data_IF_210854231511
#
_entry.id   IF_210854231511
#
_cell.length_a   1.000
_cell.length_b   1.000
_cell.length_c   1.000
_cell.angle_alpha   90.00
_cell.angle_beta   90.00
_cell.angle_gamma   90.00
#
_symmetry.space_group_name_H-M   'P 1'
#
loop_
_entity.id
_entity.type
_entity.pdbx_description
1 polymer ?
#
# COMPACT_ATOMS: atom_id res chain seq x y z
N UNK A 1 33.96 -3.91 31.05
CA UNK A 1 34.23 -3.70 31.89
C UNK A 1 32.64 -2.88 32.60
N UNK A 2 33.00 -1.58 32.40
CA UNK A 2 32.37 -0.45 32.46
C UNK A 2 31.02 -0.18 32.03
N UNK A 3 30.89 -0.68 30.74
CA UNK A 3 29.08 -0.58 29.57
C UNK A 3 28.27 -2.02 30.94
N UNK A 4 29.03 -3.07 31.78
CA UNK A 4 28.67 -4.11 31.98
C UNK A 4 28.13 -3.44 33.44
N UNK A 5 28.77 -2.28 33.95
CA UNK A 5 28.88 -1.63 35.42
C UNK A 5 27.61 -0.30 35.06
N UNK A 6 27.08 -0.59 33.52
CA UNK A 6 26.40 0.91 33.28
C UNK A 6 26.75 2.44 33.54
N UNK A 7 28.22 2.20 33.59
CA UNK A 7 29.05 3.46 33.81
C UNK A 7 29.31 4.11 32.26
N UNK A 8 28.17 4.24 30.99
CA UNK A 8 28.47 4.41 29.80
C UNK A 8 29.27 5.20 29.76
N UNK A 9 29.49 6.90 30.94
CA UNK A 9 30.09 8.05 30.31
C UNK A 9 31.92 7.68 30.87
N UNK A 10 32.24 6.86 31.17
CA UNK A 10 33.55 6.30 31.85
C UNK A 10 33.66 5.63 31.22
N UNK A 11 33.09 4.56 30.61
CA UNK A 11 33.60 4.14 29.11
C UNK A 11 33.31 4.87 28.44
N UNK A 12 32.84 6.12 28.20
CA UNK A 12 33.04 6.39 27.09
C UNK A 12 34.40 8.00 26.72
N UNK A 13 35.01 7.89 28.12
CA UNK A 13 36.17 8.83 28.34
C UNK A 13 37.10 8.01 27.97
N UNK A 14 36.88 6.91 28.16
CA UNK A 14 38.07 5.86 27.80
C UNK A 14 38.10 5.37 26.37
N UNK A 15 37.46 5.61 25.49
CA UNK A 15 37.38 4.75 24.31
C UNK A 15 37.93 6.39 23.58
N UNK A 16 37.76 7.67 24.01
CA UNK A 16 37.85 8.96 23.70
C UNK A 16 39.44 8.68 23.66
N UNK A 17 39.99 8.47 25.11
CA UNK A 17 41.24 8.74 25.00
C UNK A 17 42.57 7.60 24.36
N UNK A 18 41.95 6.14 24.00
CA UNK A 18 42.17 5.31 23.52
C UNK A 18 42.50 5.63 22.00
N UNK A 19 41.64 6.53 21.39
CA UNK A 19 41.40 6.56 19.66
C UNK A 19 42.22 7.93 20.02
N UNK A 20 42.53 8.57 20.68
CA UNK A 20 44.01 9.58 20.41
C UNK A 20 45.00 9.55 20.83
N UNK A 21 45.56 7.92 20.95
CA UNK A 21 46.43 7.16 21.83
C UNK A 21 47.37 7.92 23.48
N UNK A 22 46.34 8.56 23.67
CA UNK A 22 46.64 8.57 25.14
C UNK A 22 46.94 7.49 25.76
N UNK A 23 46.09 6.61 25.97
CA UNK A 23 46.52 5.22 25.85
C UNK A 23 46.52 4.34 24.92
N UNK A 24 47.40 2.98 25.12
CA UNK A 24 47.75 2.32 24.25
C UNK A 24 47.27 0.72 24.83
N UNK A 25 45.80 0.47 23.87
CA UNK A 25 45.43 -0.92 24.12
C UNK A 25 45.61 -1.88 22.63
N UNK A 26 46.26 -2.48 22.46
CA UNK A 26 46.39 -3.75 21.41
C UNK A 26 45.08 -4.35 20.91
N UNK A 27 44.10 -4.54 21.59
CA UNK A 27 42.53 -5.12 21.68
C UNK A 27 41.16 -3.92 21.02
N UNK A 28 42.09 -2.93 21.21
CA UNK A 28 41.11 -1.60 21.22
C UNK A 28 40.74 -1.29 19.35
N UNK A 29 39.91 -2.06 19.02
CA UNK A 29 39.55 -1.74 17.49
C UNK A 29 38.00 -0.97 18.00
N UNK A 30 38.13 0.79 16.98
CA UNK A 30 37.09 1.18 16.83
C UNK A 30 35.87 0.73 15.84
N UNK A 31 36.12 -0.35 15.39
CA UNK A 31 34.94 -1.37 14.59
C UNK A 31 33.85 -1.22 15.37
N UNK A 32 34.70 -1.85 16.79
CA UNK A 32 33.94 -2.61 18.00
C UNK A 32 32.82 -2.24 18.63
N UNK A 33 33.26 -0.62 18.97
CA UNK A 33 32.77 0.23 19.47
C UNK A 33 31.37 0.32 19.27
N UNK A 34 31.24 0.69 17.82
CA UNK A 34 30.00 0.47 16.80
C UNK A 34 28.71 -0.45 17.37
N UNK A 35 28.98 -1.60 17.53
CA UNK A 35 28.59 -2.95 18.24
C UNK A 35 28.16 -2.75 19.80
N UNK A 36 28.56 -1.43 20.17
CA UNK A 36 28.08 -1.29 21.96
C UNK A 36 27.53 -0.02 21.90
N UNK A 37 27.29 0.58 20.96
CA UNK A 37 26.53 1.91 20.85
C UNK A 37 24.52 1.34 21.33
N UNK A 38 24.23 0.50 20.60
CA UNK A 38 22.70 0.55 21.61
C UNK A 38 22.77 -0.09 23.03
N UNK A 39 23.77 -0.26 23.53
CA UNK A 39 23.70 -0.27 24.83
C UNK A 39 23.72 0.77 25.79
N UNK A 40 23.76 1.93 25.31
CA UNK A 40 23.88 3.35 25.60
C UNK A 40 22.76 4.06 26.04
N UNK A 41 22.54 3.84 27.16
CA UNK A 41 21.06 4.37 27.94
C UNK A 41 20.99 5.64 28.17
N UNK A 42 21.85 6.78 27.95
CA UNK A 42 21.95 8.21 28.14
C UNK A 42 21.81 8.77 26.72
N UNK A 43 21.05 9.84 26.52
CA UNK A 43 20.40 10.51 25.05
C UNK A 43 21.64 11.42 24.75
N UNK A 44 22.11 12.24 26.04
CA UNK A 44 23.11 12.82 25.60
C UNK A 44 24.87 12.23 24.81
N UNK A 45 24.49 11.65 25.61
CA UNK A 45 26.36 11.26 25.88
C UNK A 45 25.98 9.93 23.99
N UNK A 46 24.81 9.28 24.24
CA UNK A 46 24.73 9.01 22.94
C UNK A 46 24.79 9.60 21.42
N UNK A 47 24.23 10.89 21.97
CA UNK A 47 24.53 12.04 20.69
C UNK A 47 26.19 12.43 20.66
N UNK A 48 26.46 12.35 21.51
CA UNK A 48 27.99 12.81 21.43
C UNK A 48 29.23 11.42 20.96
N UNK A 49 28.52 10.12 20.65
CA UNK A 49 29.46 9.20 21.21
C UNK A 49 29.01 9.01 19.39
N UNK A 50 27.84 9.09 18.88
CA UNK A 50 27.64 9.35 17.56
C UNK A 50 27.86 10.64 16.67
N UNK A 51 27.77 11.18 16.84
CA UNK A 51 28.71 12.74 16.55
C UNK A 51 30.45 11.95 16.29
N UNK A 52 31.13 11.67 17.22
CA UNK A 52 32.31 11.15 16.61
C UNK A 52 32.64 9.88 16.03
N UNK A 53 31.62 8.91 16.33
CA UNK A 53 31.59 7.20 15.80
C UNK A 53 31.42 8.07 13.95
N UNK A 54 30.52 8.57 13.50
CA UNK A 54 29.99 8.54 12.41
C UNK A 54 30.72 8.82 11.02
N UNK A 55 32.08 9.66 11.28
CA UNK A 55 32.70 10.28 10.41
C UNK A 55 34.10 8.70 10.74
N UNK A 56 33.68 7.47 11.57
CA UNK A 56 35.14 6.64 11.69
C UNK A 56 34.25 5.97 10.74
N UNK A 57 32.64 5.29 11.06
CA UNK A 57 32.19 4.32 10.25
C UNK A 57 30.92 4.20 10.14
N UNK A 58 30.21 5.41 8.95
CA UNK A 58 29.13 6.05 9.20
C UNK A 58 28.00 4.78 8.61
N UNK A 59 28.18 4.04 7.56
CA UNK A 59 27.30 3.13 7.37
C UNK A 59 26.83 2.23 8.48
N UNK A 60 28.08 1.76 8.94
CA UNK A 60 27.70 0.55 10.52
C UNK A 60 26.77 1.22 11.66
N UNK A 61 27.38 2.38 11.90
CA UNK A 61 26.83 3.19 12.61
C UNK A 61 24.98 3.40 12.48
N UNK A 62 24.60 3.91 11.50
CA UNK A 62 23.64 4.29 10.93
C UNK A 62 22.57 3.03 10.95
N UNK A 63 23.18 1.82 10.56
CA UNK A 63 22.52 0.61 10.46
C UNK A 63 21.92 0.12 12.23
N UNK A 64 23.22 0.38 13.19
CA UNK A 64 22.54 0.06 14.01
C UNK A 64 22.02 0.88 15.47
N UNK A 65 22.05 2.10 15.07
CA UNK A 65 20.96 2.91 15.33
C UNK A 65 19.55 3.95 15.00
N UNK A 66 19.16 2.90 13.97
CA UNK A 66 18.09 2.82 13.00
C UNK A 66 17.03 2.68 14.23
N UNK A 67 17.11 1.70 15.01
CA UNK A 67 15.75 1.18 15.64
C UNK A 67 15.79 1.41 17.11
N UNK A 68 16.69 2.24 17.65
CA UNK A 68 17.15 2.95 18.57
C UNK A 68 16.17 3.82 19.25
N UNK A 69 15.34 3.42 20.51
CA UNK A 69 14.28 4.56 20.58
C UNK A 69 14.56 5.09 21.68
N UNK A 70 15.87 5.86 22.00
CA UNK A 70 16.58 6.96 22.70
C UNK A 70 16.64 8.21 21.60
N UNK A 71 16.30 7.70 20.15
CA UNK A 71 16.72 8.50 18.90
C UNK A 71 15.51 8.75 18.24
N UNK A 72 14.76 9.64 18.47
CA UNK A 72 13.52 10.09 17.38
C UNK A 72 14.48 10.64 15.93
N UNK A 73 13.55 10.61 15.68
CA UNK A 73 13.98 11.41 13.56
C UNK A 73 14.35 12.75 13.82
N UNK A 74 14.11 13.94 14.68
CA UNK A 74 14.36 15.02 15.14
C UNK A 74 16.02 14.80 15.33
N UNK A 75 16.12 14.06 16.51
CA UNK A 75 17.57 14.11 16.86
C UNK A 75 18.54 13.61 16.02
N UNK A 76 18.07 12.22 14.87
CA UNK A 76 19.09 12.00 14.22
C UNK A 76 19.11 13.17 13.40
N UNK A 77 18.35 13.48 12.87
CA UNK A 77 18.42 14.77 11.32
C UNK A 77 19.22 16.12 12.13
N UNK A 78 19.39 16.45 13.45
CA UNK A 78 20.42 17.21 14.06
C UNK A 78 21.53 16.59 13.83
N UNK A 79 21.94 15.37 14.12
CA UNK A 79 23.53 14.85 14.26
C UNK A 79 23.87 14.37 12.80
N UNK A 80 22.66 14.27 11.84
CA UNK A 80 23.25 14.41 10.36
C UNK A 80 23.15 15.34 9.42
N UNK A 81 22.90 16.67 10.15
CA UNK A 81 22.57 18.00 9.89
C UNK A 81 23.48 18.68 8.26
N UNK A 82 24.88 18.35 8.70
CA UNK A 82 25.58 18.66 7.82
C UNK A 82 25.78 17.64 6.65
N UNK A 83 25.60 16.14 6.59
CA UNK A 83 25.90 15.09 5.45
C UNK A 83 24.48 14.74 5.12
N UNK A 84 24.17 15.18 4.20
CA UNK A 84 23.33 15.26 3.32
C UNK A 84 23.32 13.74 2.41
N UNK A 85 24.04 12.62 2.28
CA UNK A 85 24.12 11.70 1.74
C UNK A 85 24.13 10.24 2.58
N UNK A 86 24.58 10.89 4.11
CA UNK A 86 24.30 9.76 5.13
C UNK A 86 23.01 9.75 6.08
N UNK A 87 22.34 11.38 5.98
CA UNK A 87 20.47 11.73 6.24
C UNK A 87 19.78 10.95 5.09
N UNK A 88 20.27 11.11 4.39
CA UNK A 88 18.99 9.90 2.73
C UNK A 88 19.29 8.69 3.37
N UNK A 89 20.83 8.28 3.33
CA UNK A 89 20.93 6.66 3.90
C UNK A 89 20.05 6.35 5.36
N UNK A 90 20.33 6.86 6.28
CA UNK A 90 19.21 6.83 7.43
C UNK A 90 17.86 7.11 7.03
N UNK A 91 17.31 8.20 6.33
CA UNK A 91 15.97 7.92 5.97
C UNK A 91 15.46 6.83 5.11
N UNK A 92 16.38 6.43 4.08
CA UNK A 92 16.08 5.34 3.06
C UNK A 92 15.88 4.09 4.27
N UNK A 93 16.26 3.97 5.33
CA UNK A 93 15.97 2.97 6.34
C UNK A 93 15.15 2.54 7.13
N UNK A 94 14.23 3.74 7.33
CA UNK A 94 13.25 3.96 8.17
C UNK A 94 11.74 3.83 7.75
N UNK A 95 10.69 3.65 8.28
CA UNK A 95 9.29 3.56 7.89
C UNK A 95 9.41 5.05 7.41
N UNK A 96 8.78 5.58 5.85
CA UNK A 96 8.65 6.28 5.40
C UNK A 96 7.24 6.96 6.28
N UNK A 97 7.66 7.62 6.96
CA UNK A 97 6.18 9.27 7.18
C UNK A 97 6.44 10.35 5.98
N UNK A 98 4.95 11.01 6.67
CA UNK A 98 4.90 11.98 5.57
C UNK A 98 6.01 13.12 6.04
N UNK A 99 6.73 13.29 7.41
CA UNK A 99 8.21 14.19 7.69
C UNK A 99 9.15 13.44 7.32
N UNK A 100 9.26 12.17 7.12
CA UNK A 100 10.58 11.36 5.92
C UNK A 100 10.61 11.67 4.95
N UNK A 101 9.29 11.78 4.53
CA UNK A 101 9.08 11.68 2.63
C UNK A 101 9.12 13.08 2.10
N UNK A 102 8.59 14.17 2.98
CA UNK A 102 9.12 15.80 2.57
C UNK A 102 10.73 15.84 3.21
N UNK A 103 11.41 15.61 3.61
CA UNK A 103 12.99 15.17 4.05
C UNK A 103 13.92 14.60 2.84
N UNK A 104 13.21 13.46 2.66
CA UNK A 104 14.07 12.63 1.51
C UNK A 104 13.56 13.39 -0.02
N UNK A 105 11.95 14.17 -0.25
CA UNK A 105 11.93 14.67 -1.65
C UNK A 105 13.05 16.06 -1.82
N UNK A 106 13.52 16.31 -0.71
CA UNK A 106 14.12 17.78 -0.76
C UNK A 106 15.69 17.46 -0.97
N UNK A 107 16.26 16.22 -0.24
CA UNK A 107 17.36 15.45 -0.57
C UNK A 107 17.85 15.02 -1.85
N UNK A 108 16.34 14.64 -3.06
CA UNK A 108 16.65 14.30 -4.06
C UNK A 108 16.35 15.20 -4.93
N UNK A 109 15.26 16.56 -4.67
CA UNK A 109 15.53 17.44 -5.73
C UNK A 109 16.74 18.16 -5.72
N UNK A 110 17.52 18.61 -4.31
CA UNK A 110 18.58 19.01 -4.27
C UNK A 110 20.06 18.04 -5.62
N UNK A 111 19.73 16.73 -5.06
CA UNK A 111 20.63 15.81 -6.13
C UNK A 111 20.76 15.80 -7.40
N UNK A 112 19.49 16.38 -8.21
CA UNK A 112 18.43 16.35 -9.51
C UNK A 112 19.05 17.93 -9.75
N UNK A 113 19.39 18.19 -9.07
CA UNK A 113 19.65 19.93 -9.16
C UNK A 113 20.68 20.32 -9.28
N UNK A 114 21.85 19.32 -8.73
CA UNK A 114 23.19 19.37 -8.56
C UNK A 114 23.98 18.32 -9.79
N UNK A 115 22.74 17.86 -10.65
CA UNK A 115 23.05 17.12 -11.46
C UNK A 115 23.34 15.44 -11.01
N UNK A 116 22.93 14.90 -10.12
CA UNK A 116 23.60 13.48 -9.50
C UNK A 116 21.79 12.65 -10.10
N UNK A 117 21.91 11.88 -11.34
CA UNK A 117 20.65 11.64 -11.41
C UNK A 117 20.44 10.15 -11.33
N UNK A 118 21.23 9.30 -9.92
CA UNK A 118 21.03 8.27 -9.72
C UNK A 118 20.21 7.79 -8.87
N UNK A 119 19.95 8.99 -8.28
CA UNK A 119 18.45 8.73 -7.23
C UNK A 119 17.15 9.15 -7.95
N UNK A 120 17.13 8.87 -9.60
CA UNK A 120 15.93 9.57 -9.95
C UNK A 120 14.91 8.47 -9.42
N UNK A 121 15.33 6.48 -10.27
CA UNK A 121 14.79 5.27 -9.75
C UNK A 121 14.25 5.68 -8.63
N UNK A 122 14.75 5.73 -7.30
CA UNK A 122 14.06 5.95 -5.93
C UNK A 122 13.25 6.94 -5.71
N UNK A 123 13.67 8.52 -6.34
CA UNK A 123 12.43 9.41 -6.19
C UNK A 123 11.10 9.06 -6.78
N UNK A 124 11.69 8.85 -7.71
CA UNK A 124 9.88 8.47 -8.54
C UNK A 124 9.29 7.60 -7.74
N UNK A 125 10.12 6.12 -6.95
CA UNK A 125 8.80 5.36 -6.32
C UNK A 125 8.33 5.67 -4.74
N UNK A 126 9.35 7.22 -3.98
CA UNK A 126 8.90 8.14 -3.32
C UNK A 126 7.49 8.91 -3.42
N UNK A 127 7.64 9.71 -5.11
CA UNK A 127 6.47 10.52 -5.73
C UNK A 127 5.34 9.69 -5.90
N UNK A 128 5.18 8.40 -5.76
CA UNK A 128 3.92 7.46 -6.23
C UNK A 128 3.02 7.15 -5.21
N UNK A 129 4.49 7.41 -3.31
CA UNK A 129 3.56 7.27 -2.26
C UNK A 129 3.31 8.58 -1.40
N UNK A 130 3.40 9.79 -1.67
CA UNK A 130 3.32 11.09 -1.54
C UNK A 130 1.81 11.36 -2.06
N UNK A 131 1.39 12.39 -1.09
CA UNK A 131 0.18 13.02 -1.40
C UNK A 131 0.24 14.09 -2.76
N UNK A 132 -0.95 13.83 -3.16
CA UNK A 132 -1.28 14.48 -4.38
C UNK A 132 -0.80 15.91 -4.11
N UNK A 133 -1.28 17.09 -3.16
CA UNK A 133 -0.89 17.87 -2.89
C UNK A 133 0.93 18.39 -2.60
N UNK A 134 1.22 17.46 -1.81
CA UNK A 134 2.67 17.42 -1.69
C UNK A 134 3.56 17.69 -2.84
N UNK A 135 3.17 17.16 -3.76
CA UNK A 135 3.87 16.73 -5.88
C UNK A 135 3.76 17.82 -5.92
N UNK A 136 2.89 18.68 -6.48
CA UNK A 136 2.30 19.84 -6.75
C UNK A 136 3.72 21.01 -6.19
N UNK A 137 3.62 20.84 -4.84
CA UNK A 137 4.73 21.70 -4.18
C UNK A 137 5.61 21.02 -5.01
N UNK A 138 5.90 20.44 -5.01
CA UNK A 138 7.79 19.83 -5.61
C UNK A 138 7.55 20.51 -7.18
N UNK A 139 6.90 20.10 -8.04
CA UNK A 139 6.69 20.51 -9.39
C UNK A 139 8.01 21.67 -9.76
N UNK A 140 7.55 22.44 -9.36
CA UNK A 140 7.73 24.19 -9.43
C UNK A 140 9.68 23.93 -9.07
N UNK A 141 9.67 22.81 -8.52
CA UNK A 141 11.40 22.88 -7.71
C UNK A 141 11.99 22.04 -8.25
N UNK A 142 11.93 21.09 -9.56
CA UNK A 142 12.00 20.20 -10.34
C UNK A 142 12.94 20.51 -11.48
N UNK A 143 13.82 20.65 -11.79
CA UNK A 143 15.05 20.94 -13.51
C UNK A 143 14.07 20.54 -14.25
N UNK A 144 14.26 21.13 -15.43
CA UNK A 144 13.33 21.12 -16.71
C UNK A 144 14.08 19.71 -17.47
N UNK A 145 14.93 19.18 -16.76
CA UNK A 145 14.97 17.95 -17.67
C UNK A 145 14.69 16.67 -16.92
N UNK A 146 14.19 16.69 -15.73
CA UNK A 146 13.40 15.68 -15.06
C UNK A 146 11.75 16.06 -15.41
N UNK A 147 11.94 15.68 -16.42
CA UNK A 147 10.65 15.77 -17.05
C UNK A 147 9.61 14.88 -17.01
N UNK A 148 9.83 13.54 -16.91
CA UNK A 148 9.60 12.15 -16.35
C UNK A 148 8.72 12.36 -14.90
N UNK A 149 9.61 13.24 -14.04
CA UNK A 149 9.35 13.26 -12.60
C UNK A 149 8.32 14.44 -12.18
N UNK A 150 8.72 15.36 -13.53
CA UNK A 150 7.85 16.43 -13.30
C UNK A 150 6.47 15.92 -13.57
N UNK A 151 6.25 15.14 -14.86
CA UNK A 151 4.72 14.31 -14.88
C UNK A 151 4.05 13.79 -14.23
N UNK A 152 5.16 12.57 -13.18
CA UNK A 152 4.72 12.37 -11.93
C UNK A 152 4.09 13.41 -10.71
N UNK A 153 4.64 14.75 -10.97
CA UNK A 153 4.23 15.80 -10.22
C UNK A 153 3.23 16.00 -10.77
N UNK A 154 2.38 16.41 -11.70
CA UNK A 154 1.61 17.13 -12.38
C UNK A 154 0.02 16.25 -12.44
N UNK A 155 -0.37 16.42 -11.12
CA UNK A 155 -1.94 16.74 -11.11
C UNK A 155 -2.85 16.84 -11.84
N UNK A 156 -2.56 17.48 -12.99
CA UNK A 156 -3.78 18.02 -13.74
C UNK A 156 -3.84 16.70 -14.79
N UNK A 157 -3.40 15.63 -14.97
CA UNK A 157 -3.33 14.88 -15.92
C UNK A 157 -3.68 13.42 -15.17
N UNK A 158 -4.83 12.81 -15.79
CA UNK A 158 -4.85 11.33 -15.67
C UNK A 158 -3.66 10.71 -15.93
N UNK A 159 -3.60 9.15 -15.15
CA UNK A 159 -2.42 8.38 -14.57
C UNK A 159 -2.15 7.78 -16.41
N UNK A 160 -3.22 7.65 -17.10
CA UNK A 160 -3.26 7.08 -18.62
C UNK A 160 -2.32 8.25 -19.50
N UNK A 161 -3.14 9.43 -18.75
CA UNK A 161 -2.40 10.77 -19.90
C UNK A 161 -0.63 10.79 -19.77
N UNK A 162 -0.34 10.56 -18.09
CA UNK A 162 0.70 10.83 -17.65
C UNK A 162 1.99 9.65 -17.94
N UNK A 163 1.07 8.70 -18.18
CA UNK A 163 1.68 7.01 -18.90
C UNK A 163 2.09 7.15 -20.67
N UNK A 164 1.31 7.90 -21.11
CA UNK A 164 0.91 7.86 -22.73
C UNK A 164 2.83 8.59 -23.14
N UNK A 165 2.40 9.92 -22.27
CA UNK A 165 3.86 10.96 -22.45
C UNK A 165 4.99 9.99 -21.83
N UNK A 166 4.99 9.86 -20.72
CA UNK A 166 6.07 8.85 -20.57
C UNK A 166 6.43 7.90 -21.32
N UNK A 167 5.50 7.35 -22.65
CA UNK A 167 6.26 5.68 -23.33
C UNK A 167 6.52 7.24 -24.62
N UNK A 168 5.30 7.94 -24.82
CA UNK A 168 6.12 8.39 -26.61
C UNK A 168 6.69 9.59 -26.48
N UNK A 169 7.06 10.28 -25.22
CA UNK A 169 7.79 11.20 -25.59
C UNK A 169 8.97 10.97 -24.85
N UNK A 170 9.55 10.18 -23.76
CA UNK A 170 10.58 10.05 -23.05
C UNK A 170 11.22 8.58 -22.99
N UNK A 171 10.13 7.72 -24.06
CA UNK A 171 10.73 6.12 -23.80
C UNK A 171 11.12 5.52 -22.63
N UNK A 172 10.49 5.61 -21.63
CA UNK A 172 10.85 5.28 -20.36
C UNK A 172 9.95 4.32 -19.64
N UNK A 173 10.00 3.02 -20.29
CA UNK A 173 9.41 1.93 -19.70
C UNK A 173 9.52 1.64 -18.36
N UNK A 174 10.61 2.20 -17.68
CA UNK A 174 10.77 1.63 -16.39
C UNK A 174 9.87 2.26 -15.21
N UNK A 175 9.92 3.79 -15.83
CA UNK A 175 8.62 4.45 -14.80
C UNK A 175 7.69 4.13 -15.57
N UNK A 176 6.75 3.73 -16.76
CA UNK A 176 5.70 3.10 -17.02
C UNK A 176 5.18 2.38 -16.28
N UNK A 177 6.18 0.82 -16.16
CA UNK A 177 6.18 0.13 -15.13
C UNK A 177 5.44 0.26 -13.77
N UNK A 178 6.64 1.71 -12.97
CA UNK A 178 6.32 2.26 -11.84
C UNK A 178 4.89 3.02 -12.00
N UNK A 179 4.63 3.61 -12.97
CA UNK A 179 2.51 4.21 -13.03
C UNK A 179 2.08 2.88 -12.60
N UNK A 180 1.78 1.61 -13.72
CA UNK A 180 1.26 0.60 -13.73
C UNK A 180 1.22 0.12 -12.49
N UNK A 181 2.07 -0.19 -11.90
CA UNK A 181 2.47 -0.95 -10.18
C UNK A 181 1.79 -0.44 -9.48
N UNK A 182 1.43 0.80 -9.47
CA UNK A 182 1.14 1.85 -8.28
C UNK A 182 -0.17 2.06 -8.62
N UNK A 183 -0.92 1.99 -9.97
CA UNK A 183 -2.21 2.01 -10.28
C UNK A 183 -2.90 1.22 -10.37
N UNK A 184 -2.60 0.01 -10.64
CA UNK A 184 -3.20 -1.52 -11.17
C UNK A 184 -4.24 -1.61 -9.90
N UNK A 185 -4.39 -1.37 -9.09
CA UNK A 185 -5.41 -1.83 -7.86
C UNK A 185 -7.02 -0.71 -8.27
N UNK A 186 -6.48 0.41 -8.65
CA UNK A 186 -7.75 1.37 -8.77
C UNK A 186 -8.29 1.47 -10.25
N UNK A 187 -6.94 1.41 -11.11
CA UNK A 187 -7.21 1.66 -12.66
C UNK A 187 -6.44 0.53 -13.43
N UNK A 188 -7.10 -0.30 -13.75
CA UNK A 188 -6.31 -1.79 -14.53
C UNK A 188 -6.47 -1.36 -15.84
N UNK A 189 -6.96 -0.52 -16.32
CA UNK A 189 -7.46 -0.04 -17.84
C UNK A 189 -5.50 0.79 -18.16
N UNK A 190 -5.07 1.37 -17.19
CA UNK A 190 -3.83 1.98 -17.34
C UNK A 190 -2.57 0.97 -17.80
N UNK A 191 -2.68 -0.15 -17.16
CA UNK A 191 -1.85 -1.85 -17.31
C UNK A 191 -2.61 -2.21 -18.81
N UNK A 192 -3.49 -1.89 -19.47
CA UNK A 192 -3.64 -2.42 -20.31
C UNK A 192 -3.31 -1.58 -21.72
N UNK A 193 -2.86 -0.26 -21.21
CA UNK A 193 -2.66 0.98 -22.55
C UNK A 193 -0.93 0.36 -22.41
N UNK A 194 -0.40 0.10 -21.51
CA UNK A 194 1.33 -0.18 -21.12
C UNK A 194 1.36 -1.68 -22.55
N UNK A 195 0.68 -2.83 -22.39
CA UNK A 195 0.38 -4.32 -22.73
C UNK A 195 -0.08 -3.70 -24.51
N UNK A 196 -0.74 -2.41 -24.84
CA UNK A 196 -0.61 -1.73 -26.28
C UNK A 196 0.69 -1.38 -26.84
N UNK A 197 1.26 -0.73 -25.89
CA UNK A 197 2.37 0.30 -25.98
C UNK A 197 3.71 -0.93 -26.47
N UNK A 198 3.66 -2.03 -25.68
CA UNK A 198 4.21 -2.99 -25.77
C UNK A 198 4.66 -4.22 -26.75
N UNK A 199 3.38 -4.38 -27.52
CA UNK A 199 3.57 -4.92 -28.70
C UNK A 199 3.54 -4.38 -30.10
N UNK A 200 2.93 -2.83 -29.74
CA UNK A 200 3.41 -1.68 -30.96
C UNK A 200 4.84 -1.19 -31.39
N UNK A 201 5.73 -1.77 -29.90
CA UNK A 201 7.08 -0.96 -29.76
C UNK A 201 8.02 -2.07 -30.11
N UNK A 202 9.33 -1.84 -30.63
CA UNK A 202 10.29 -2.53 -30.80
C UNK A 202 11.16 -2.58 -30.14
N UNK A 203 10.51 -2.59 -28.86
CA UNK A 203 11.02 -2.79 -27.59
C UNK A 203 11.58 -4.10 -26.87
N UNK A 204 13.25 -3.75 -26.69
CA UNK A 204 13.89 -4.83 -25.97
C UNK A 204 13.93 -5.73 -24.60
N UNK A 205 13.17 -6.57 -24.19
CA UNK A 205 12.50 -7.40 -23.19
C UNK A 205 11.18 -7.25 -23.16
N UNK A 206 10.83 -7.16 -24.72
CA UNK A 206 9.33 -6.93 -24.25
C UNK A 206 8.45 -7.95 -23.66
N UNK A 207 8.59 -9.08 -24.16
CA UNK A 207 8.21 -10.25 -23.42
C UNK A 207 8.03 -10.22 -22.32
N UNK A 208 9.25 -9.91 -21.59
CA UNK A 208 9.62 -9.90 -19.80
C UNK A 208 8.58 -9.28 -19.31
N UNK A 209 8.80 -7.79 -19.95
CA UNK A 209 7.96 -6.71 -18.88
C UNK A 209 6.44 -7.32 -19.10
N UNK A 210 5.95 -7.43 -20.01
CA UNK A 210 4.49 -8.02 -20.53
C UNK A 210 4.30 -9.21 -19.25
N UNK A 211 5.20 -10.01 -18.80
CA UNK A 211 5.00 -10.64 -17.97
C UNK A 211 4.94 -10.44 -16.42
N UNK A 212 5.33 -9.43 -16.70
CA UNK A 212 5.84 -8.41 -15.35
C UNK A 212 4.84 -7.77 -15.09
N UNK A 213 3.80 -6.73 -16.27
CA UNK A 213 2.99 -6.30 -16.00
C UNK A 213 1.65 -7.43 -15.97
N UNK A 214 1.49 -8.56 -16.48
CA UNK A 214 0.51 -9.28 -15.96
C UNK A 214 0.48 -9.88 -14.65
N UNK A 215 1.43 -10.36 -14.47
CA UNK A 215 1.87 -10.68 -12.95
C UNK A 215 1.54 -9.51 -11.62
N UNK A 216 1.37 -7.90 -12.12
CA UNK A 216 1.25 -7.18 -10.92
C UNK A 216 -0.29 -6.61 -11.48
N UNK A 217 -0.77 -7.03 -12.29
CA UNK A 217 -2.80 -6.94 -12.40
C UNK A 217 -3.22 -7.85 -11.52
N UNK A 218 -2.52 -9.27 -11.63
CA UNK A 218 -3.08 -9.73 -10.66
C UNK A 218 -4.80 -10.27 -10.56
N UNK A 219 -5.64 -10.45 -9.72
CA UNK A 219 -7.12 -10.83 -9.89
C UNK A 219 -7.55 -9.48 -10.11
N UNK A 220 -7.10 -8.35 -10.10
CA UNK A 220 -8.42 -7.11 -9.75
C UNK A 220 -8.60 -6.64 -11.63
N UNK A 221 -7.74 -6.50 -12.32
CA UNK A 221 -8.16 -6.76 -13.74
C UNK A 221 -9.33 -7.76 -14.07
N UNK A 222 -10.04 -7.17 -14.80
CA UNK A 222 -11.18 -8.31 -15.76
C UNK A 222 -10.68 -9.00 -16.77
N UNK A 223 -10.29 -10.21 -16.34
CA UNK A 223 -9.64 -11.45 -17.35
C UNK A 223 -10.23 -11.00 -18.68
N UNK A 224 -11.15 -10.86 -19.73
CA UNK A 224 -11.44 -10.55 -20.54
C UNK A 224 -11.23 -9.04 -21.28
N UNK A 225 -10.91 -8.32 -20.43
CA UNK A 225 -10.14 -7.08 -21.14
C UNK A 225 -9.20 -7.29 -21.15
N UNK A 226 -8.48 -7.69 -20.31
CA UNK A 226 -7.00 -8.45 -20.72
C UNK A 226 -6.51 -9.06 -21.98
N UNK A 227 -7.49 -10.42 -22.16
CA UNK A 227 -7.73 -11.29 -23.37
C UNK A 227 -7.74 -10.41 -24.39
N UNK A 228 -8.29 -9.86 -24.27
CA UNK A 228 -8.75 -8.47 -25.71
C UNK A 228 -7.68 -7.73 -25.13
N UNK A 229 -6.56 -7.40 -24.60
CA UNK A 229 -5.58 -6.63 -25.13
C UNK A 229 -4.16 -7.32 -24.86
N UNK A 230 -4.27 -8.09 -25.29
CA UNK A 230 -3.02 -9.07 -25.38
C UNK A 230 -2.67 -9.24 -27.01
N UNK A 231 -1.34 -9.15 -27.23
CA UNK A 231 -1.35 -9.40 -28.81
C UNK A 231 -1.97 -10.72 -28.96
N UNK A 232 -1.82 -10.42 -30.73
CA UNK A 232 -2.07 -12.17 -30.95
C UNK A 232 -0.89 -12.77 -31.14
N UNK A 233 0.30 -12.05 -31.06
CA UNK A 233 1.29 -13.11 -31.11
C UNK A 233 2.14 -13.16 -29.48
N UNK A 234 0.95 -12.70 -28.75
CA UNK A 234 1.62 -13.62 -26.89
C UNK A 234 1.12 -15.22 -26.90
N UNK A 235 1.96 -16.09 -26.67
CA UNK A 235 2.15 -16.82 -26.51
C UNK A 235 1.29 -17.47 -25.14
N UNK A 236 0.61 -18.34 -25.20
CA UNK A 236 0.10 -18.90 -24.25
C UNK A 236 0.93 -19.28 -23.03
N UNK A 237 1.94 -19.60 -22.85
CA UNK A 237 2.61 -19.59 -21.72
C UNK A 237 3.30 -18.29 -21.01
N UNK A 238 3.23 -17.18 -21.49
CA UNK A 238 3.54 -15.80 -21.14
C UNK A 238 1.73 -15.31 -20.32
N UNK A 239 0.82 -16.06 -21.04
CA UNK A 239 -0.34 -15.39 -20.00
C UNK A 239 -1.02 -16.73 -19.29
N UNK A 240 -0.14 -17.79 -19.01
CA UNK A 240 -0.34 -18.89 -18.51
C UNK A 240 -1.20 -18.97 -17.11
N UNK A 241 0.27 -18.42 -16.45
CA UNK A 241 0.02 -17.83 -14.84
C UNK A 241 -0.87 -16.51 -14.36
N UNK A 242 -1.78 -15.99 -15.61
CA UNK A 242 -2.92 -15.09 -15.08
C UNK A 242 -3.74 -16.06 -15.74
N UNK A 243 -4.10 -16.39 -16.95
CA UNK A 243 -5.57 -17.37 -17.35
C UNK A 243 -5.56 -17.88 -15.92
N UNK A 244 -4.67 -19.00 -15.30
CA UNK A 244 -4.95 -19.59 -14.42
C UNK A 244 -5.22 -19.24 -13.11
N UNK A 245 -4.93 -18.41 -12.50
CA UNK A 245 -5.49 -17.27 -11.22
C UNK A 245 -6.92 -16.68 -11.78
N UNK A 246 -7.22 -16.39 -12.83
CA UNK A 246 -8.47 -16.16 -13.58
C UNK A 246 -9.32 -17.13 -13.16
N UNK A 247 -9.16 -18.04 -13.64
CA UNK A 247 -9.86 -18.92 -13.58
C UNK A 247 -10.60 -19.63 -12.65
N UNK A 248 -9.33 -19.18 -11.54
CA UNK A 248 -9.53 -19.90 -10.05
C UNK A 248 -10.36 -19.03 -9.61
N UNK A 249 -10.05 -17.68 -10.08
CA UNK A 249 -11.19 -16.81 -8.84
C UNK A 249 -12.51 -16.28 -10.09
N UNK A 250 -12.65 -17.16 -10.67
CA UNK A 250 -14.04 -17.53 -11.10
C UNK A 250 -14.63 -18.43 -10.84
N UNK A 251 -13.97 -19.65 -10.85
CA UNK A 251 -14.22 -20.72 -9.93
C UNK A 251 -14.68 -20.81 -8.30
N UNK A 252 -14.22 -19.88 -7.65
CA UNK A 252 -14.41 -19.04 -6.28
C UNK A 252 -15.55 -18.62 -6.09
N UNK A 253 -15.95 -17.32 -7.41
CA UNK A 253 -16.79 -16.57 -7.10
C UNK A 253 -17.92 -17.31 -7.56
N UNK A 254 -18.31 -17.89 -8.08
CA UNK A 254 -19.29 -19.00 -8.77
C UNK A 254 -19.59 -20.25 -7.42
N UNK A 255 -18.71 -20.16 -6.84
CA UNK A 255 -18.56 -21.22 -5.84
C UNK A 255 -19.20 -20.20 -4.29
N UNK A 256 -18.98 -18.99 -3.75
CA UNK A 256 -19.83 -18.11 -2.95
C UNK A 256 -21.10 -17.98 -3.37
N UNK A 257 -21.18 -17.81 -4.43
CA UNK A 257 -22.31 -17.85 -5.12
C UNK A 257 -23.75 -18.52 -5.14
N UNK A 258 -23.49 -20.24 -5.30
CA UNK A 258 -23.60 -20.97 -5.14
C UNK A 258 -24.51 -21.38 -3.37
N UNK A 259 -23.03 -21.35 -2.35
CA UNK A 259 -23.08 -21.21 -0.95
C UNK A 259 -24.41 -20.33 -1.01
N UNK A 260 -24.61 -18.79 -1.38
CA UNK A 260 -25.15 -17.83 -0.74
C UNK A 260 -26.80 -18.38 -1.76
N UNK A 261 -26.94 -18.77 -2.43
CA UNK A 261 -28.37 -18.99 -3.28
C UNK A 261 -28.43 -20.72 -1.70
N UNK A 262 -27.82 -21.31 -1.82
CA UNK A 262 -28.31 -22.51 -1.05
C UNK A 262 -28.81 -21.99 0.36
N UNK A 263 -27.96 -21.22 0.96
CA UNK A 263 -28.43 -20.30 2.28
C UNK A 263 -29.52 -19.43 2.29
N UNK A 264 -30.13 -18.98 1.10
CA UNK A 264 -31.22 -18.20 1.32
C UNK A 264 -32.13 -19.18 0.94
N UNK A 265 -31.89 -20.36 -0.23
CA UNK A 265 -32.71 -21.72 0.26
C UNK A 265 -33.22 -21.87 1.23
N UNK A 266 -31.97 -22.85 2.37
CA UNK A 266 -32.43 -23.10 3.22
C UNK A 266 -32.96 -21.98 4.61
N UNK A 267 -33.01 -20.67 4.45
CA UNK A 267 -33.79 -19.20 5.40
C UNK A 267 -35.23 -19.42 4.98
N UNK A 268 -35.45 -19.84 3.40
CA UNK A 268 -36.80 -19.95 2.83
C UNK A 268 -37.86 -21.05 3.53
N UNK A 269 -36.88 -22.24 3.67
CA UNK A 269 -37.47 -23.60 4.58
C UNK A 269 -37.60 -23.34 5.61
N UNK A 270 -36.46 -22.47 6.53
CA UNK A 270 -36.71 -22.36 7.87
C UNK A 270 -37.80 -21.12 8.04
N UNK A 271 -37.93 -20.53 7.10
CA UNK A 271 -39.46 -19.49 7.37
C UNK A 271 -40.60 -20.19 6.99
N UNK A 272 -40.49 -21.12 6.16
CA UNK A 272 -41.38 -21.80 6.07
C UNK A 272 -41.99 -22.97 7.05
N UNK A 273 -40.95 -23.30 7.77
CA UNK A 273 -41.27 -24.40 9.10
C UNK A 273 -41.61 -23.05 10.12
N UNK A 274 -41.28 -22.04 10.35
CA UNK A 274 -41.61 -21.31 11.42
C UNK A 274 -42.41 -20.20 11.06
N UNK A 275 -43.24 -20.35 10.11
CA UNK A 275 -44.91 -19.67 10.13
C UNK A 275 -45.65 -20.67 11.25
N UNK A 276 -46.26 -20.02 11.93
CA UNK A 276 -46.78 -20.60 13.31
C UNK A 276 -47.92 -21.33 12.51
N UNK A 277 -48.18 -22.36 12.85
CA UNK A 277 -48.94 -23.46 12.66
C UNK A 277 -50.32 -22.90 13.76
N UNK A 278 -50.73 -21.69 14.40
CA UNK A 278 -51.55 -21.50 14.89
C UNK A 278 -52.60 -21.50 13.95
N UNK A 279 -53.18 -22.77 13.98
CA UNK A 279 -54.50 -22.71 13.61
C UNK A 279 -55.11 -20.78 14.51
N UNK A 280 -55.57 -20.38 13.54
CA UNK A 280 -56.25 -18.78 13.92
C UNK A 280 -57.99 -19.24 14.70
N UNK A 281 -57.97 -19.67 15.87
CA UNK A 281 -58.96 -19.71 16.15
C UNK A 281 -60.15 -18.78 16.72
N UNK A 282 -60.79 -18.73 15.45
CA UNK A 282 -61.65 -17.30 15.37
C UNK A 282 -62.74 -17.48 16.74
N UNK A 283 -62.60 -17.05 17.57
CA UNK A 283 -63.87 -17.33 18.59
C UNK A 283 -64.86 -16.42 18.38
N UNK A 284 -65.94 -16.92 19.17
CA UNK A 284 -67.60 -16.72 18.29
C UNK A 284 -67.68 -15.26 18.45
N UNK A 285 -66.81 -14.57 19.22
CA UNK A 285 -66.87 -12.97 19.12
C UNK A 285 -65.86 -12.15 18.71
N UNK A 286 -65.40 -12.90 17.23
CA UNK A 286 -64.13 -12.00 16.38
C UNK A 286 -64.89 -10.85 15.66
N UNK A 287 -64.68 -9.88 15.60
CA UNK A 287 -64.94 -8.71 14.18
C UNK A 287 -63.88 -8.37 13.24
N UNK A 288 -64.44 -8.07 12.35
CA UNK A 288 -63.50 -7.39 11.16
C UNK A 288 -62.93 -6.60 11.68
N UNK A 289 -61.80 -6.91 11.02
CA UNK A 289 -61.29 -4.94 11.40
C UNK A 289 -61.36 -3.95 10.42
N UNK A 290 -61.82 -4.09 9.39
CA UNK A 290 -62.47 -3.49 8.17
C UNK A 290 -63.82 -2.72 8.31
N UNK A 291 -64.33 -3.93 8.24
CA UNK A 291 -66.16 -3.53 8.43
C UNK A 291 -66.90 -3.41 10.04
N UNK A 292 -65.83 -3.85 11.04
CA UNK A 292 -66.29 -3.93 12.33
C UNK A 292 -67.31 -4.56 12.91
N UNK A 293 -67.97 -5.74 12.08
CA UNK A 293 -68.80 -6.40 11.80
C UNK A 293 -68.49 -7.97 12.15
N UNK A 294 -69.14 -8.77 13.29
CA UNK A 294 -69.09 -9.82 13.66
C UNK A 294 -68.49 -10.84 12.38
N UNK A 295 -67.26 -11.31 12.80
CA UNK A 295 -66.99 -12.87 11.78
C UNK A 295 -67.83 -14.25 12.25
N UNK A 296 -68.21 -14.83 11.00
CA UNK A 296 -68.68 -16.26 11.24
C UNK A 296 -67.34 -16.99 10.51
N UNK A 297 -67.43 -18.05 10.99
CA UNK A 297 -66.38 -19.19 10.81
C UNK A 297 -66.36 -19.39 8.96
N UNK A 298 -67.06 -19.25 8.68
CA UNK A 298 -67.24 -19.36 6.88
C UNK A 298 -66.68 -18.23 6.35
N UNK A 299 -66.65 -17.32 6.52
CA UNK A 299 -66.34 -15.98 5.78
C UNK A 299 -65.00 -15.18 6.45
N UNK A 300 -64.07 -15.72 7.14
CA UNK A 300 -63.09 -15.10 7.48
C UNK A 300 -61.66 -15.36 6.54
N UNK A 301 -60.85 -14.36 6.24
CA UNK A 301 -59.79 -14.42 5.72
C UNK A 301 -58.44 -13.85 7.05
N UNK A 302 -57.41 -14.81 7.09
CA UNK A 302 -56.65 -14.01 8.16
C UNK A 302 -55.22 -13.52 7.05
N UNK A 303 -55.02 -12.06 7.71
CA UNK A 303 -53.77 -11.47 7.03
C UNK A 303 -52.57 -11.83 7.16
N UNK A 304 -51.71 -12.93 6.62
CA UNK A 304 -50.63 -13.87 6.87
C UNK A 304 -49.80 -12.98 7.77
N UNK A 305 -49.32 -11.07 6.80
CA UNK A 305 -48.65 -10.21 7.58
C UNK A 305 -48.45 -9.75 8.92
N UNK A 306 -50.05 -9.69 9.05
CA UNK A 306 -50.41 -9.31 10.28
C UNK A 306 -51.27 -9.82 11.39
N UNK A 307 -51.91 -11.06 10.97
CA UNK A 307 -51.99 -12.04 11.84
C UNK A 307 -53.36 -11.41 11.93
N UNK A 308 -54.54 -10.76 11.28
CA UNK A 308 -55.84 -10.33 11.52
C UNK A 308 -56.41 -11.04 10.77
N UNK A 309 -57.88 -11.23 11.10
CA UNK A 309 -59.03 -11.71 10.69
C UNK A 309 -60.09 -10.65 10.14
N UNK A 310 -60.44 -11.02 8.74
CA UNK A 310 -61.10 -9.92 8.11
C UNK A 310 -62.31 -10.84 6.98
N UNK A 311 -63.45 -10.31 6.72
CA UNK A 311 -64.08 -10.70 6.33
C UNK A 311 -63.47 -11.01 4.57
N UNK A 312 -63.99 -12.66 3.34
CA UNK A 312 -63.78 -12.40 2.13
C UNK A 312 -63.55 -11.02 1.62
N UNK A 313 -64.73 -10.80 1.30
CA UNK A 313 -65.18 -8.92 0.77
C UNK A 313 -64.96 -7.98 1.52
N UNK A 314 -64.08 -8.02 2.44
CA UNK A 314 -63.46 -6.45 2.97
C UNK A 314 -62.24 -6.95 2.64
N UNK A 315 -61.94 -7.66 1.61
CA UNK A 315 -60.13 -7.46 1.05
C UNK A 315 -60.30 -7.16 0.03
N UNK A 316 -59.69 -5.78 -0.42
CA UNK A 316 -59.52 -5.13 -1.43
C UNK A 316 -58.33 -5.34 -2.54
N UNK A 317 -58.51 -6.04 -3.40
CA UNK A 317 -57.74 -6.78 -4.32
C UNK A 317 -56.87 -5.12 -5.11
#
# INVERSE_FOLDING_TARGET
MWLLAKEDSKAWEIWRRLSCREFQDSAFRVGDLVTRVPSITDRKLLIDVLLWLIPLSPTQCIKTVVDNSLLDHKAMKEVLRNDAKLLRIYLEMIPVTEEVAKDLCNIYINDLTAGDLRCRRRFRHLLMKISATDRDLMYDRLPSECGVERLLCDNSQSPADILDKVVTTHNDYDAAELICSHYSSTQPDVCLRLLKFLEDSAVDDAESRMRSLLKCMGDIADPKKVITALPESAGIDQVATFLTRAIAKKQSERHVLRSKVCLLERKMEIDKLSLPNDKVVIKDKAMCMVCKEALSFSDGLTYLSTGYVIHSKCMKI
#
